data_IF_423704210879
#
_entry.id   IF_423704210879
#
_cell.length_a   1.000
_cell.length_b   1.000
_cell.length_c   1.000
_cell.angle_alpha   90.00
_cell.angle_beta   90.00
_cell.angle_gamma   90.00
#
_symmetry.space_group_name_H-M   'P 1'
#
loop_
_entity.id
_entity.type
_entity.pdbx_description
1 polymer ?
#
# COMPACT_ATOMS: atom_id res chain seq x y z
N UNK A 1 -0.12 95.87 -23.88
CA UNK A 1 0.37 95.46 -22.32
C UNK A 1 1.15 94.39 -21.93
N UNK A 2 2.46 94.08 -21.04
CA UNK A 2 3.21 93.00 -20.41
C UNK A 2 3.47 92.07 -21.77
N UNK A 3 4.73 91.85 -22.28
CA UNK A 3 5.40 91.29 -21.81
C UNK A 3 5.70 89.96 -21.39
N UNK A 4 6.45 88.80 -21.37
CA UNK A 4 7.62 88.62 -22.06
C UNK A 4 8.60 86.70 -22.67
N UNK A 5 8.63 86.66 -23.76
CA UNK A 5 9.03 85.11 -23.90
C UNK A 5 9.37 84.33 -23.07
N UNK A 6 9.37 82.79 -23.39
CA UNK A 6 10.57 81.59 -23.38
C UNK A 6 9.91 80.20 -22.72
N UNK A 7 10.45 79.02 -23.23
CA UNK A 7 11.00 78.06 -23.08
C UNK A 7 9.99 77.16 -21.73
N UNK A 8 10.21 76.02 -22.36
CA UNK A 8 10.49 74.77 -21.44
C UNK A 8 9.41 73.48 -20.63
N UNK A 9 9.12 72.57 -20.95
CA UNK A 9 9.16 71.45 -21.01
C UNK A 9 8.90 70.71 -19.03
N UNK A 10 8.04 69.47 -19.21
CA UNK A 10 7.92 68.81 -18.32
C UNK A 10 6.72 68.59 -17.03
N UNK A 11 5.95 67.67 -17.71
CA UNK A 11 5.45 67.06 -16.44
C UNK A 11 4.87 65.69 -16.64
N UNK A 12 5.54 64.40 -16.09
CA UNK A 12 4.77 63.35 -15.75
C UNK A 12 3.66 63.56 -14.73
N UNK A 13 2.38 62.65 -14.98
CA UNK A 13 1.71 62.21 -13.80
C UNK A 13 1.51 60.49 -13.75
N UNK A 14 2.00 59.79 -13.15
CA UNK A 14 1.45 58.55 -12.63
C UNK A 14 -0.10 58.73 -12.49
N UNK A 15 -0.74 57.55 -12.66
CA UNK A 15 -2.04 56.97 -12.14
C UNK A 15 -1.92 55.65 -12.12
N UNK A 16 -2.15 55.11 -10.87
CA UNK A 16 -2.34 53.94 -10.38
C UNK A 16 -3.53 53.35 -10.61
N UNK A 17 -3.67 52.61 -11.53
CA UNK A 17 -4.85 51.58 -10.73
C UNK A 17 -4.70 50.05 -10.99
N UNK A 18 -5.17 49.70 -9.72
CA UNK A 18 -5.08 48.34 -9.10
C UNK A 18 -5.48 47.28 -9.72
N UNK A 19 -5.44 46.45 -9.88
CA UNK A 19 -5.72 45.21 -10.77
C UNK A 19 -4.65 43.94 -9.38
N UNK A 20 -5.39 43.36 -8.56
CA UNK A 20 -5.12 42.08 -8.02
C UNK A 20 -5.43 41.16 -8.35
N UNK A 21 -4.18 40.81 -8.45
CA UNK A 21 -3.50 39.32 -9.10
C UNK A 21 -3.32 38.82 -7.83
N UNK A 22 -4.60 37.74 -8.04
CA UNK A 22 -4.72 36.27 -6.79
C UNK A 22 -2.97 35.29 -7.39
N UNK A 23 -2.02 36.00 -5.90
CA UNK A 23 -0.83 35.04 -5.73
C UNK A 23 -1.61 33.80 -5.56
N UNK A 24 -1.62 32.80 -6.41
CA UNK A 24 -1.35 31.39 -5.56
C UNK A 24 -0.06 31.19 -5.67
N UNK A 25 -0.29 31.44 -3.82
CA UNK A 25 1.14 30.53 -3.45
C UNK A 25 0.77 29.42 -3.92
N UNK A 26 1.23 28.11 -4.65
CA UNK A 26 1.97 27.44 -4.34
C UNK A 26 3.01 26.88 -4.30
N UNK A 27 3.21 26.89 -2.83
CA UNK A 27 4.46 26.69 -1.68
C UNK A 27 3.76 24.99 -2.17
N UNK A 28 4.35 24.54 -2.79
CA UNK A 28 4.83 23.04 -2.77
C UNK A 28 5.73 22.76 -2.12
N UNK A 29 5.73 22.36 -1.04
CA UNK A 29 6.89 22.05 0.08
C UNK A 29 7.36 20.55 -0.32
N UNK A 30 8.36 20.79 -1.71
CA UNK A 30 9.22 19.62 -2.01
C UNK A 30 10.10 19.92 -1.28
N UNK A 31 9.62 18.98 0.28
CA UNK A 31 10.80 18.04 0.70
C UNK A 31 11.67 17.83 0.10
N UNK A 32 12.59 17.90 0.09
CA UNK A 32 14.15 16.94 -0.88
C UNK A 32 13.74 15.01 -0.62
N UNK A 33 13.40 14.59 -1.58
CA UNK A 33 13.45 12.89 -1.39
C UNK A 33 14.82 12.87 -1.38
N UNK A 34 15.01 12.06 0.08
CA UNK A 34 16.02 12.10 0.29
C UNK A 34 16.45 10.29 0.31
N UNK A 35 17.38 9.43 -0.36
CA UNK A 35 17.60 8.25 -0.49
C UNK A 35 17.94 7.88 1.43
N UNK A 36 17.09 6.90 1.90
CA UNK A 36 17.21 6.41 3.18
C UNK A 36 18.80 5.34 2.58
N UNK A 37 19.25 5.27 3.50
CA UNK A 37 20.48 4.31 3.39
C UNK A 37 19.74 2.56 3.01
N UNK A 38 18.42 2.41 2.77
CA UNK A 38 17.87 1.41 2.29
C UNK A 38 17.63 1.45 1.27
N UNK A 39 18.00 2.62 0.02
CA UNK A 39 17.68 2.68 -1.14
C UNK A 39 16.05 2.82 -1.64
N UNK A 40 15.46 3.19 -0.22
CA UNK A 40 13.85 3.44 -0.51
C UNK A 40 13.56 4.78 -0.70
N UNK A 41 13.67 5.31 -1.56
CA UNK A 41 12.83 7.08 -1.97
C UNK A 41 11.47 6.95 -1.00
N UNK A 42 11.54 7.21 0.32
CA UNK A 42 10.58 7.59 1.48
C UNK A 42 10.44 9.48 1.66
N UNK A 43 9.36 9.91 2.07
CA UNK A 43 9.70 11.14 2.51
C UNK A 43 9.67 11.28 3.97
N UNK A 44 10.82 11.77 4.19
CA UNK A 44 12.30 11.65 5.66
C UNK A 44 10.84 11.82 7.13
N UNK A 45 9.75 12.86 6.88
CA UNK A 45 8.97 12.95 7.78
C UNK A 45 8.28 12.04 7.80
N UNK A 46 7.57 11.55 6.78
CA UNK A 46 6.53 10.42 6.89
C UNK A 46 7.50 9.24 7.53
N UNK A 47 8.55 8.93 7.36
CA UNK A 47 9.41 7.90 7.88
C UNK A 47 9.57 7.84 9.01
N UNK A 48 9.81 9.25 9.81
CA UNK A 48 9.76 9.46 11.48
C UNK A 48 8.56 9.18 12.12
N UNK A 49 7.56 9.67 10.96
CA UNK A 49 6.41 9.51 11.85
C UNK A 49 5.98 7.89 11.77
N UNK A 50 6.36 7.24 11.09
CA UNK A 50 5.63 5.88 11.18
C UNK A 50 6.76 5.07 12.33
N UNK A 51 7.85 5.58 12.11
CA UNK A 51 8.92 5.10 13.19
C UNK A 51 8.22 5.43 14.68
N UNK A 52 8.02 6.86 14.56
CA UNK A 52 7.61 7.28 15.90
C UNK A 52 6.23 6.42 16.77
N UNK A 53 5.66 6.15 15.72
CA UNK A 53 4.13 4.91 16.26
C UNK A 53 4.24 3.92 16.59
N UNK A 54 5.63 3.60 15.70
CA UNK A 54 5.28 1.67 16.05
C UNK A 54 6.47 1.60 17.20
N UNK A 55 7.34 2.66 17.51
CA UNK A 55 8.49 3.00 18.60
C UNK A 55 9.49 1.96 18.31
N UNK A 56 9.63 1.66 16.87
CA UNK A 56 11.08 0.87 16.33
C UNK A 56 11.61 1.38 15.62
N UNK A 57 12.93 0.81 15.82
CA UNK A 57 13.83 1.20 14.21
C UNK A 57 13.63 0.62 13.06
N UNK A 58 13.28 0.44 11.79
CA UNK A 58 13.64 -0.64 10.79
C UNK A 58 14.62 -0.71 10.33
N UNK A 59 14.23 -2.52 9.87
CA UNK A 59 15.69 -2.85 9.24
C UNK A 59 16.08 -2.32 7.74
N UNK A 60 17.00 -2.89 6.67
CA UNK A 60 16.80 -2.98 5.62
C UNK A 60 15.95 -3.97 5.14
N UNK A 61 15.22 -4.41 4.13
CA UNK A 61 14.48 -5.25 3.71
C UNK A 61 15.46 -6.42 2.90
N UNK A 62 15.64 -7.12 3.34
CA UNK A 62 16.78 -8.52 2.50
C UNK A 62 15.39 -9.87 3.05
N UNK A 63 14.94 -10.14 2.07
CA UNK A 63 13.88 -10.97 2.48
C UNK A 63 14.63 -11.96 0.80
N UNK A 64 14.65 -13.39 1.27
CA UNK A 64 14.86 -14.57 -0.08
C UNK A 64 13.58 -14.83 -0.69
N UNK A 65 13.38 -14.82 -1.96
CA UNK A 65 12.26 -15.17 -2.64
C UNK A 65 12.37 -16.27 -3.39
N UNK A 66 11.74 -17.35 -3.60
CA UNK A 66 11.40 -18.82 -4.28
C UNK A 66 10.25 -18.81 -5.14
N UNK A 67 9.92 -18.33 -6.29
CA UNK A 67 9.24 -18.61 -7.31
C UNK A 67 9.19 -19.66 -8.17
N UNK A 68 7.77 -20.59 -8.54
CA UNK A 68 7.87 -21.56 -9.37
C UNK A 68 7.06 -21.43 -10.49
N UNK A 69 7.16 -21.62 -11.76
CA UNK A 69 6.00 -21.98 -12.92
C UNK A 69 5.54 -23.29 -12.99
N UNK A 70 4.80 -23.36 -13.84
CA UNK A 70 3.89 -24.29 -14.06
C UNK A 70 4.65 -25.37 -14.75
N UNK A 71 5.74 -25.23 -15.30
CA UNK A 71 6.86 -26.01 -15.66
C UNK A 71 7.39 -26.71 -15.08
N UNK A 72 7.53 -25.99 -13.80
CA UNK A 72 8.89 -26.17 -12.63
C UNK A 72 10.21 -25.80 -12.59
N UNK A 73 10.02 -24.51 -13.24
CA UNK A 73 11.30 -23.73 -13.41
C UNK A 73 10.88 -22.98 -12.07
N UNK A 74 12.46 -22.69 -11.82
CA UNK A 74 12.85 -21.68 -10.19
C UNK A 74 13.52 -20.37 -10.59
N UNK A 75 12.71 -19.47 -10.09
CA UNK A 75 13.17 -18.09 -9.91
C UNK A 75 13.55 -17.90 -8.41
N UNK A 76 14.75 -17.59 -8.27
CA UNK A 76 15.53 -16.86 -7.17
C UNK A 76 15.54 -15.77 -7.12
N UNK A 77 15.55 -14.97 -6.14
CA UNK A 77 15.82 -13.36 -5.74
C UNK A 77 16.15 -12.79 -4.64
N UNK A 78 16.45 -11.00 -4.08
CA UNK A 78 16.47 -11.07 -3.30
C UNK A 78 15.61 -9.58 -3.50
N UNK A 79 14.47 -9.39 -2.58
CA UNK A 79 13.99 -7.91 -2.26
C UNK A 79 14.79 -7.21 -1.24
N UNK A 80 15.46 -6.67 -1.99
CA UNK A 80 16.28 -5.67 -0.85
C UNK A 80 16.06 -4.26 -0.92
N UNK A 81 15.11 -3.38 -1.55
CA UNK A 81 14.82 -1.90 -1.71
C UNK A 81 13.89 -1.58 -1.15
N UNK A 82 13.88 -1.16 0.77
CA UNK A 82 12.28 -1.44 1.42
C UNK A 82 12.88 -1.10 3.04
N UNK A 83 12.25 -1.50 3.83
CA UNK A 83 12.18 -1.72 5.28
C UNK A 83 11.39 -2.50 5.89
N UNK A 84 12.17 -3.07 6.77
CA UNK A 84 11.13 -4.06 7.58
C UNK A 84 10.89 -3.52 9.07
N UNK A 85 9.93 -3.54 9.78
CA UNK A 85 9.67 -3.16 11.38
C UNK A 85 8.81 -4.96 11.41
N UNK A 86 10.41 -5.35 12.90
CA UNK A 86 9.92 -6.69 12.66
C UNK A 86 9.00 -6.43 14.10
N UNK A 87 8.18 -7.70 13.88
CA UNK A 87 7.44 -8.33 15.50
C UNK A 87 6.69 -7.14 15.98
N UNK A 88 5.78 -6.12 14.68
CA UNK A 88 4.75 -4.96 15.64
C UNK A 88 3.51 -5.83 15.85
N UNK A 89 3.13 -5.70 17.13
CA UNK A 89 1.38 -6.19 17.53
C UNK A 89 0.72 -5.89 16.65
N UNK A 90 -0.21 -6.82 16.51
CA UNK A 90 -1.66 -6.81 15.26
C UNK A 90 -2.54 -5.67 15.14
N UNK A 91 -2.60 -5.29 16.40
CA UNK A 91 -3.54 -3.52 16.43
C UNK A 91 -2.52 -2.41 16.30
N UNK A 92 -1.62 -2.49 16.40
CA UNK A 92 -0.16 -1.80 15.74
C UNK A 92 0.13 -1.65 14.28
N UNK A 93 0.16 -2.86 13.88
CA UNK A 93 0.22 -3.12 12.83
C UNK A 93 -0.39 -2.52 11.59
N UNK A 94 -1.98 -3.33 12.01
CA UNK A 94 -2.97 -2.67 11.11
C UNK A 94 -3.36 -0.99 11.44
N UNK A 95 -3.57 -0.51 12.75
CA UNK A 95 -3.62 0.45 12.98
C UNK A 95 -2.48 1.70 11.90
N UNK A 96 -1.12 0.94 11.87
CA UNK A 96 -0.06 1.59 11.49
C UNK A 96 -0.39 2.03 9.82
N UNK A 97 -0.93 0.73 9.45
CA UNK A 97 -1.28 0.53 7.88
C UNK A 97 -2.41 1.40 7.30
N UNK A 98 -3.30 1.22 8.13
CA UNK A 98 -4.37 2.15 7.55
C UNK A 98 -4.05 3.99 7.94
N UNK A 99 -3.12 4.21 8.90
CA UNK A 99 -2.79 5.57 8.95
C UNK A 99 -2.12 5.71 7.78
N UNK A 100 -1.13 5.28 7.07
CA UNK A 100 0.05 5.46 6.07
C UNK A 100 -0.29 5.10 4.64
N UNK A 101 -1.02 4.21 4.75
CA UNK A 101 -0.71 3.54 2.89
C UNK A 101 -1.16 4.73 1.82
N UNK A 102 -1.78 5.21 2.04
CA UNK A 102 -2.62 6.45 0.90
C UNK A 102 -1.47 7.24 0.93
N UNK A 103 -0.15 8.07 1.93
CA UNK A 103 0.81 8.80 1.83
C UNK A 103 1.89 7.80 1.35
N UNK A 104 1.72 6.87 1.66
CA UNK A 104 3.95 5.79 1.20
C UNK A 104 2.90 5.81 -0.51
N UNK A 105 1.80 5.53 -0.60
CA UNK A 105 1.73 4.92 -2.14
C UNK A 105 1.68 6.48 -3.07
N UNK A 106 0.93 7.47 -2.44
CA UNK A 106 1.24 8.75 -3.04
C UNK A 106 3.06 8.99 -3.53
N UNK A 107 3.99 8.53 -2.42
CA UNK A 107 5.74 8.85 -2.96
C UNK A 107 6.29 7.37 -3.39
N UNK A 108 5.48 6.46 -4.07
CA UNK A 108 5.62 5.62 -5.07
C UNK A 108 6.19 4.47 -4.31
N UNK A 109 5.61 3.80 -2.94
CA UNK A 109 6.13 2.76 -2.42
C UNK A 109 4.49 2.25 -1.85
N UNK A 110 4.82 1.12 -1.31
CA UNK A 110 3.74 0.41 -0.86
C UNK A 110 3.99 -0.43 0.50
N UNK A 111 2.87 0.05 1.51
CA UNK A 111 2.85 -0.65 3.03
C UNK A 111 2.39 -1.82 3.08
N UNK A 112 2.70 -2.83 3.68
CA UNK A 112 1.72 -3.79 3.88
C UNK A 112 2.65 -4.81 5.08
N UNK A 113 1.83 -5.57 5.84
CA UNK A 113 2.15 -6.50 6.82
C UNK A 113 2.26 -8.09 6.12
N UNK A 114 3.06 -8.67 6.96
CA UNK A 114 4.09 -10.01 6.47
C UNK A 114 4.11 -11.10 7.30
N UNK A 115 4.60 -12.09 7.58
CA UNK A 115 4.82 -13.11 8.39
C UNK A 115 4.65 -13.19 9.93
N UNK A 116 2.97 -13.18 9.46
CA UNK A 116 2.36 -13.25 10.85
C UNK A 116 2.91 -14.53 12.00
N UNK A 117 2.90 -13.92 13.21
CA UNK A 117 3.56 -14.78 14.33
C UNK A 117 2.97 -14.44 15.64
N UNK A 118 3.23 -15.36 16.52
CA UNK A 118 2.46 -15.38 17.98
C UNK A 118 3.76 -15.64 18.92
N UNK A 119 2.85 -14.79 19.88
CA UNK A 119 4.68 -15.32 21.45
C UNK A 119 4.30 -16.70 21.68
N UNK A 120 4.78 -16.84 22.52
CA UNK A 120 5.22 -18.12 22.93
C UNK A 120 3.91 -18.87 23.83
N UNK A 121 3.18 -17.99 24.48
CA UNK A 121 1.60 -18.05 24.68
C UNK A 121 0.73 -18.29 24.02
N UNK A 122 0.58 -18.07 22.37
CA UNK A 122 -0.03 -18.06 21.39
C UNK A 122 -1.84 -17.03 21.76
N UNK A 123 -1.05 -15.84 23.02
CA UNK A 123 -2.33 -14.86 23.46
C UNK A 123 -2.33 -13.71 22.46
N UNK A 124 -1.37 -13.34 21.69
CA UNK A 124 -1.21 -12.40 20.57
C UNK A 124 0.00 -12.50 19.32
N UNK A 125 -1.45 -12.19 18.83
CA UNK A 125 -0.50 -11.61 17.06
C UNK A 125 0.26 -10.94 16.60
N UNK A 126 1.53 -11.22 16.03
CA UNK A 126 2.54 -10.12 15.97
C UNK A 126 2.60 -9.79 13.82
N UNK A 127 3.04 -8.91 13.75
CA UNK A 127 3.32 -9.18 12.32
C UNK A 127 4.30 -7.72 11.67
N UNK A 128 4.78 -8.48 10.74
CA UNK A 128 6.32 -7.55 10.14
C UNK A 128 5.26 -7.20 9.12
N UNK A 129 5.80 -5.09 9.79
CA UNK A 129 5.40 -4.17 8.56
C UNK A 129 6.70 -3.77 7.64
N UNK A 130 6.44 -4.03 6.16
CA UNK A 130 6.94 -3.44 5.29
C UNK A 130 6.44 -2.43 4.10
N UNK A 131 7.56 -1.49 4.36
CA UNK A 131 7.81 -0.50 3.12
C UNK A 131 8.25 -1.07 2.13
N UNK A 132 8.12 -1.00 0.80
CA UNK A 132 8.73 -1.54 -0.36
C UNK A 132 8.71 -0.49 -1.50
N UNK A 133 9.67 -0.33 -2.26
CA UNK A 133 9.44 0.13 -3.36
C UNK A 133 8.91 -0.19 -4.34
N UNK A 134 7.90 0.69 -4.92
CA UNK A 134 6.87 0.49 -5.94
C UNK A 134 5.43 0.99 -5.67
N UNK A 135 4.23 1.11 -5.84
CA UNK A 135 2.55 1.35 -5.40
C UNK A 135 2.09 0.76 -6.15
N UNK A 136 2.46 -0.43 -7.09
CA UNK A 136 1.10 -1.12 -7.70
C UNK A 136 1.12 -2.39 -6.66
N UNK A 137 0.41 -2.63 -5.89
CA UNK A 137 0.18 -3.99 -5.03
C UNK A 137 0.30 -5.51 -6.14
N UNK A 138 -0.31 -5.66 -7.10
CA UNK A 138 -0.08 -6.50 -8.27
C UNK A 138 1.37 -6.71 -8.30
N UNK A 139 2.48 -5.83 -8.16
CA UNK A 139 3.79 -6.23 -8.50
C UNK A 139 4.74 -6.77 -7.57
N UNK A 140 4.13 -6.20 -6.21
CA UNK A 140 4.29 -6.47 -5.24
C UNK A 140 3.58 -8.20 -4.75
N UNK A 141 2.81 -8.68 -5.13
CA UNK A 141 2.30 -9.74 -5.41
C UNK A 141 3.31 -10.96 -5.69
N UNK A 142 3.87 -10.35 -7.46
CA UNK A 142 4.82 -11.17 -8.12
C UNK A 142 6.03 -11.01 -7.52
N UNK A 143 6.14 -10.20 -6.99
CA UNK A 143 7.73 -9.72 -6.20
C UNK A 143 7.84 -10.35 -4.71
N UNK A 144 6.85 -10.72 -4.26
CA UNK A 144 6.75 -11.57 -3.16
C UNK A 144 6.82 -13.22 -3.47
N UNK A 145 6.27 -13.77 -4.47
CA UNK A 145 6.03 -15.20 -5.35
C UNK A 145 5.07 -15.37 -4.22
N UNK A 146 3.94 -14.66 -4.29
CA UNK A 146 2.64 -15.38 -3.79
C UNK A 146 1.88 -16.31 -4.46
N UNK A 147 1.82 -17.51 -3.85
CA UNK A 147 0.99 -18.69 -4.57
C UNK A 147 0.47 -19.53 -3.71
N UNK A 148 -0.53 -20.59 -4.29
CA UNK A 148 -1.09 -22.19 -3.35
C UNK A 148 -0.44 -23.29 -4.19
N UNK A 149 0.85 -23.19 -4.28
CA UNK A 149 1.52 -24.62 -4.73
C UNK A 149 1.19 -25.53 -4.95
N UNK A 150 0.37 -26.28 -3.15
CA UNK A 150 0.11 -27.54 -2.72
C UNK A 150 -1.83 -27.46 -3.85
N UNK A 151 -2.25 -26.43 -4.57
CA UNK A 151 -3.28 -26.13 -5.14
C UNK A 151 -3.01 -26.37 -6.77
N UNK A 152 -1.99 -26.57 -7.29
CA UNK A 152 -1.48 -25.69 -8.27
C UNK A 152 -2.00 -24.89 -8.58
N UNK A 153 -1.69 -23.42 -7.84
CA UNK A 153 -1.66 -22.28 -8.18
C UNK A 153 -0.35 -21.88 -8.06
N UNK A 154 -0.23 -21.22 -9.15
CA UNK A 154 1.03 -20.81 -8.95
C UNK A 154 0.86 -18.98 -8.94
N UNK A 155 1.64 -18.26 -9.01
CA UNK A 155 1.72 -16.42 -8.69
C UNK A 155 0.63 -16.28 -10.02
N UNK A 156 1.54 -16.68 -11.26
CA UNK A 156 0.33 -15.43 -12.15
C UNK A 156 -0.93 -15.90 -12.03
N UNK A 157 -1.47 -17.06 -11.69
CA UNK A 157 -2.66 -17.30 -11.13
C UNK A 157 -3.06 -16.27 -10.27
N UNK A 158 -2.49 -16.44 -9.18
CA UNK A 158 -2.95 -15.89 -8.09
C UNK A 158 -2.89 -13.88 -9.05
N UNK A 159 -1.85 -13.52 -9.09
CA UNK A 159 -2.08 -12.29 -9.55
C UNK A 159 -3.42 -11.94 -10.93
N UNK A 160 -3.95 -12.97 -11.67
CA UNK A 160 -4.91 -12.44 -12.58
C UNK A 160 -5.87 -13.10 -11.99
N UNK A 161 -6.45 -14.14 -11.00
CA UNK A 161 -7.44 -13.96 -10.37
C UNK A 161 -8.38 -12.54 -9.63
N UNK A 162 -6.67 -11.83 -8.94
CA UNK A 162 -7.30 -11.06 -7.86
C UNK A 162 -7.23 -9.87 -8.46
N UNK A 163 -6.46 -9.54 -10.01
CA UNK A 163 -7.49 -7.93 -10.80
C UNK A 163 -8.35 -8.34 -11.20
N UNK A 164 -9.29 -9.56 -11.78
CA UNK A 164 -10.22 -10.02 -12.31
C UNK A 164 -11.32 -9.44 -10.98
N UNK A 165 -10.80 -9.85 -9.80
CA UNK A 165 -11.98 -9.41 -8.68
C UNK A 165 -11.62 -8.09 -7.62
N UNK A 166 -10.57 -7.70 -8.41
CA UNK A 166 -10.70 -6.10 -8.21
C UNK A 166 -11.25 -5.04 -9.08
N UNK A 167 -11.91 -5.61 -10.25
CA UNK A 167 -12.59 -5.29 -11.39
C UNK A 167 -14.03 -4.92 -10.53
N UNK A 168 -13.77 -5.88 -10.16
CA UNK A 168 -15.44 -6.30 -8.85
C UNK A 168 -15.79 -5.37 -8.01
N UNK A 169 -14.90 -5.66 -7.04
CA UNK A 169 -15.07 -4.85 -5.52
C UNK A 169 -14.36 -4.43 -5.42
N UNK A 170 -13.20 -3.75 -5.69
CA UNK A 170 -12.17 -2.67 -5.61
C UNK A 170 -11.41 -2.83 -4.07
N UNK A 171 -10.05 -3.34 -3.85
CA UNK A 171 -9.35 -3.33 -2.60
C UNK A 171 -7.86 -2.94 -2.09
N UNK A 172 -8.04 -2.91 -1.14
CA UNK A 172 -6.69 -2.37 -0.50
C UNK A 172 -6.41 -3.84 -0.26
N UNK A 173 -4.77 -3.86 -0.15
CA UNK A 173 -4.04 -5.01 -0.06
C UNK A 173 -3.38 -4.85 1.42
N UNK A 174 -3.94 -5.38 2.57
CA UNK A 174 -3.48 -5.16 3.82
C UNK A 174 -2.42 -6.43 4.27
N UNK A 175 -1.87 -7.75 4.11
CA UNK A 175 -1.51 -8.85 4.01
C UNK A 175 -1.07 -8.95 2.70
N UNK A 176 0.52 -9.60 2.75
CA UNK A 176 0.49 -9.82 1.46
C UNK A 176 2.22 -10.88 2.10
N UNK A 177 1.94 -12.06 1.95
CA UNK A 177 2.69 -13.08 2.20
C UNK A 177 3.32 -14.42 1.24
N UNK A 178 3.94 -15.50 1.34
CA UNK A 178 3.87 -16.92 0.18
C UNK A 178 2.79 -17.19 0.17
N UNK A 179 1.93 -17.74 0.92
CA UNK A 179 0.88 -18.51 0.53
C UNK A 179 -0.29 -17.45 0.89
N UNK A 180 -0.69 -16.16 1.42
CA UNK A 180 -1.42 -15.92 2.13
C UNK A 180 -1.95 -14.52 1.99
N UNK A 181 -2.92 -14.17 1.24
CA UNK A 181 -3.24 -12.75 0.90
C UNK A 181 -4.19 -11.94 2.25
N UNK A 182 -4.89 -11.10 2.68
CA UNK A 182 -5.93 -10.40 3.03
C UNK A 182 -5.91 -9.24 2.36
N UNK A 183 -7.34 -8.75 2.30
CA UNK A 183 -7.74 -7.46 1.30
C UNK A 183 -8.74 -6.72 2.12
N UNK A 184 -9.09 -5.54 1.87
CA UNK A 184 -10.25 -4.51 2.34
C UNK A 184 -10.89 -4.24 1.10
N UNK A 185 -11.97 -5.22 1.09
CA UNK A 185 -13.15 -4.69 -0.41
C UNK A 185 -13.71 -3.05 0.12
N UNK A 186 -13.52 -1.92 -0.94
CA UNK A 186 -14.16 -0.65 -0.62
C UNK A 186 -15.95 -0.64 -1.27
N UNK A 187 -16.17 -1.93 -1.87
CA UNK A 187 -17.65 -2.21 -1.80
C UNK A 187 -18.15 -3.68 -1.87
N UNK A 188 -19.00 -3.91 -1.44
CA UNK A 188 -19.07 -5.63 -1.59
C UNK A 188 -19.86 -5.85 -3.09
N UNK A 189 -19.16 -6.99 -3.28
CA UNK A 189 -19.78 -7.68 -4.65
C UNK A 189 -20.76 -7.43 -4.86
N UNK A 190 -21.54 -7.27 -6.09
CA UNK A 190 -23.37 -6.97 -6.76
C UNK A 190 -23.93 -9.00 -6.04
N UNK A 191 -23.03 -9.27 -5.84
CA UNK A 191 -23.80 -10.81 -5.44
C UNK A 191 -22.85 -11.46 -4.87
N UNK A 192 -22.53 -11.33 -3.23
CA UNK A 192 -21.96 -11.99 -2.43
C UNK A 192 -21.77 -13.39 -2.71
N UNK A 193 -22.66 -14.03 -2.51
CA UNK A 193 -22.75 -15.49 -2.91
C UNK A 193 -22.07 -16.07 -4.31
N UNK A 194 -22.03 -15.54 -5.25
CA UNK A 194 -21.25 -16.01 -6.18
C UNK A 194 -19.75 -15.81 -6.15
N UNK A 195 -20.03 -14.29 -5.42
CA UNK A 195 -18.24 -13.82 -4.98
C UNK A 195 -17.53 -15.25 -4.00
N UNK A 196 -17.82 -15.68 -3.16
CA UNK A 196 -17.50 -16.33 -1.74
C UNK A 196 -17.63 -17.75 -2.83
N UNK A 197 -18.64 -18.22 -3.75
CA UNK A 197 -18.54 -19.61 -4.49
C UNK A 197 -16.91 -19.46 -4.76
N UNK A 198 -16.69 -18.13 -5.63
CA UNK A 198 -15.07 -18.12 -6.15
C UNK A 198 -14.05 -17.76 -5.79
N UNK A 199 -14.13 -17.84 -4.44
CA UNK A 199 -13.07 -17.62 -3.29
C UNK A 199 -13.11 -18.67 -2.47
N UNK A 200 -13.81 -19.42 -2.33
CA UNK A 200 -13.49 -20.98 -1.70
C UNK A 200 -13.29 -21.90 -3.24
N UNK A 201 -13.70 -21.88 -4.40
CA UNK A 201 -13.16 -22.85 -5.52
C UNK A 201 -11.72 -22.33 -5.66
N UNK A 202 -11.70 -20.82 -5.50
CA UNK A 202 -9.57 -20.23 -5.74
C UNK A 202 -8.87 -20.53 -4.40
N UNK A 203 -9.39 -21.05 -3.29
CA UNK A 203 -8.51 -21.01 -1.94
C UNK A 203 -9.83 -21.59 -0.99
N UNK A 204 -9.67 -22.98 -1.12
CA UNK A 204 -10.74 -24.07 -0.65
C UNK A 204 -10.23 -23.77 1.48
N UNK A 205 -9.18 -23.72 1.52
CA UNK A 205 -8.37 -23.69 3.16
C UNK A 205 -9.61 -22.41 3.44
N UNK A 206 -10.17 -21.44 3.17
CA UNK A 206 -10.75 -20.13 3.41
C UNK A 206 -11.80 -20.62 4.46
N UNK A 207 -12.64 -22.12 4.19
CA UNK A 207 -13.30 -22.75 4.77
C UNK A 207 -12.76 -24.20 5.54
N UNK A 208 -11.93 -24.95 4.74
CA UNK A 208 -11.64 -26.48 4.84
C UNK A 208 -10.85 -26.08 6.13
N UNK A 209 -10.44 -24.97 6.29
CA UNK A 209 -9.43 -24.71 7.21
C UNK A 209 -9.33 -23.21 8.34
N UNK A 210 -10.69 -22.80 7.64
CA UNK A 210 -10.89 -21.64 8.50
C UNK A 210 -12.24 -21.26 8.57
N UNK A 211 -13.39 -20.47 7.61
CA UNK A 211 -14.65 -20.18 8.41
C UNK A 211 -15.21 -21.43 8.63
N UNK A 212 -16.19 -21.76 9.43
CA UNK A 212 -16.67 -23.14 9.76
C UNK A 212 -17.97 -23.28 8.57
N UNK A 213 -18.50 -22.61 7.81
CA UNK A 213 -19.13 -22.54 6.70
C UNK A 213 -18.97 -21.19 5.50
N UNK A 214 -19.72 -21.78 4.36
CA UNK A 214 -20.13 -20.69 3.50
C UNK A 214 -20.75 -19.26 3.90
N UNK A 215 -21.86 -19.37 4.71
CA UNK A 215 -22.44 -18.61 5.24
C UNK A 215 -22.18 -17.53 6.34
N UNK A 216 -21.06 -18.34 7.03
CA UNK A 216 -19.67 -17.51 8.26
C UNK A 216 -19.03 -16.37 7.15
N UNK A 217 -18.82 -17.37 6.48
CA UNK A 217 -17.91 -16.57 4.99
C UNK A 217 -18.39 -15.22 4.71
N UNK A 218 -20.02 -15.27 4.66
CA UNK A 218 -20.72 -14.25 3.72
C UNK A 218 -21.18 -13.55 4.65
N UNK A 219 -21.29 -14.03 6.21
CA UNK A 219 -21.81 -12.93 6.88
C UNK A 219 -20.60 -12.02 7.38
N UNK A 220 -19.34 -12.28 7.42
CA UNK A 220 -17.67 -11.86 7.63
C UNK A 220 -17.81 -10.90 7.01
N UNK A 221 -17.87 -11.21 5.30
CA UNK A 221 -17.74 -9.89 4.09
C UNK A 221 -18.41 -8.89 4.14
N UNK A 222 -19.99 -9.06 4.96
CA UNK A 222 -21.02 -8.16 4.94
C UNK A 222 -20.56 -7.41 6.19
N UNK A 223 -19.75 -8.10 7.25
CA UNK A 223 -19.87 -7.30 8.31
C UNK A 223 -18.61 -6.53 8.00
N UNK A 224 -17.20 -6.91 7.82
CA UNK A 224 -16.36 -6.46 7.95
C UNK A 224 -15.26 -6.05 6.79
N UNK A 225 -16.56 -6.48 5.77
CA UNK A 225 -15.73 -6.29 4.16
C UNK A 225 -14.23 -6.10 3.93
N UNK A 226 -13.49 -8.02 4.31
CA UNK A 226 -12.43 -8.03 3.87
C UNK A 226 -12.37 -9.50 3.44
N UNK A 227 -11.71 -9.66 2.44
CA UNK A 227 -11.64 -11.37 2.10
C UNK A 227 -10.12 -11.79 2.54
N UNK A 228 -10.10 -13.13 2.89
CA UNK A 228 -8.74 -13.68 3.07
C UNK A 228 -8.54 -14.76 2.22
N UNK A 229 -7.50 -14.89 1.59
CA UNK A 229 -6.71 -16.18 0.97
C UNK A 229 -5.56 -17.12 1.77
N UNK A 230 -5.47 -17.94 2.13
CA UNK A 230 -4.52 -19.20 2.52
C UNK A 230 -4.76 -20.43 2.34
N UNK A 231 -3.64 -20.13 1.57
CA UNK A 231 -2.74 -21.51 1.21
C UNK A 231 -1.93 -22.06 2.15
N UNK A 232 -2.42 -23.61 2.54
CA UNK A 232 -1.60 -24.50 3.10
C UNK A 232 -0.65 -25.30 2.19
#
# INVERSE_FOLDING_TARGET
MKRIFQFLFVLLFASCINKVESKVNVASSFNPIELDKNELNIDANLLSDIKSDIKKKPIKLNREVWNYDKDGNEEHYFLNKGLVFKYVNEKKAHSVFNKYIDEVVKGNNYIFLTNMDFNESFTSTYYDVIIIDGADPFDIIKRIGTNGINYDIYNSDVIKTLKEWNDEVNFKFVVIDVSRIHAYMDKLPKNIKAFSKKVYAFCPDVIDQGYSSMDEMILDYKENKYFWLWWD
#
